data_IF_725451512853
#
_entry.id   IF_725451512853
#
_cell.length_a   1.000
_cell.length_b   1.000
_cell.length_c   1.000
_cell.angle_alpha   90.00
_cell.angle_beta   90.00
_cell.angle_gamma   90.00
#
_symmetry.space_group_name_H-M   'P 1'
#
loop_
_entity.id
_entity.type
_entity.pdbx_description
1 polymer ?
#
# COMPACT_ATOMS: atom_id res chain seq x y z
N UNK A 1 21.09 -19.20 74.05
CA UNK A 1 21.12 -20.66 73.47
C UNK A 1 19.42 -21.24 72.52
N UNK A 2 19.26 -20.73 72.06
CA UNK A 2 18.20 -22.25 71.07
C UNK A 2 18.17 -21.89 70.01
N UNK A 3 18.42 -23.12 69.16
CA UNK A 3 18.50 -22.89 67.32
C UNK A 3 16.76 -23.56 67.21
N UNK A 4 16.30 -23.00 66.15
CA UNK A 4 15.39 -23.73 65.14
C UNK A 4 15.69 -22.85 63.93
N UNK A 5 16.07 -23.67 62.26
CA UNK A 5 16.59 -23.77 61.22
C UNK A 5 15.17 -24.44 60.85
N UNK A 6 14.73 -23.75 59.98
CA UNK A 6 14.03 -24.43 58.61
C UNK A 6 12.85 -24.97 58.10
N UNK A 7 11.73 -24.26 57.54
CA UNK A 7 11.41 -24.99 55.97
C UNK A 7 10.53 -23.77 55.03
N UNK A 8 10.91 -23.12 54.63
CA UNK A 8 10.89 -23.36 53.17
C UNK A 8 9.49 -24.25 52.68
N UNK A 9 8.33 -23.24 51.85
CA UNK A 9 8.13 -24.04 50.84
C UNK A 9 7.46 -22.38 50.33
N UNK A 10 7.87 -22.20 48.85
CA UNK A 10 7.56 -21.34 47.73
C UNK A 10 6.09 -21.79 47.06
N UNK A 11 5.00 -20.91 47.03
CA UNK A 11 4.05 -20.77 46.09
C UNK A 11 3.77 -19.38 45.64
N UNK A 12 3.51 -18.65 44.46
CA UNK A 12 3.41 -17.39 43.70
C UNK A 12 2.97 -17.68 42.78
N UNK A 13 1.78 -17.28 42.61
CA UNK A 13 0.61 -17.80 41.44
C UNK A 13 0.22 -16.53 41.69
N UNK A 14 0.38 -15.05 40.87
CA UNK A 14 -0.40 -13.89 40.64
C UNK A 14 -1.93 -14.25 39.80
N UNK A 15 -3.20 -13.26 40.57
CA UNK A 15 -4.56 -13.23 39.63
C UNK A 15 -5.18 -12.27 39.79
N UNK A 16 -4.19 -11.07 39.89
CA UNK A 16 -4.89 -9.51 39.71
C UNK A 16 -5.94 -9.25 38.04
N UNK A 17 -6.90 -10.53 38.14
CA UNK A 17 -8.45 -10.21 36.64
C UNK A 17 -8.49 -8.82 37.05
N UNK A 18 -7.81 -7.89 36.21
CA UNK A 18 -8.56 -6.83 35.93
C UNK A 18 -9.84 -6.27 34.93
N UNK A 19 -10.37 -5.21 35.21
CA UNK A 19 -11.71 -5.29 34.73
C UNK A 19 -11.58 -5.07 32.79
N UNK A 20 -12.56 -5.92 32.50
CA UNK A 20 -13.01 -5.25 31.32
C UNK A 20 -13.58 -4.30 30.40
N UNK A 21 -12.15 -3.41 29.98
CA UNK A 21 -12.48 -2.31 29.70
C UNK A 21 -12.82 -2.36 28.42
N UNK A 22 -13.79 -2.61 27.75
CA UNK A 22 -14.50 -2.25 26.19
C UNK A 22 -13.98 -0.81 25.62
N UNK A 23 -12.83 -1.15 25.22
CA UNK A 23 -12.70 0.17 24.34
C UNK A 23 -12.71 -0.04 23.29
N UNK A 24 -14.25 0.88 23.06
CA UNK A 24 -14.88 0.60 21.70
C UNK A 24 -13.79 1.55 21.08
N UNK A 25 -12.94 1.82 20.79
CA UNK A 25 -12.00 2.20 19.64
C UNK A 25 -12.18 1.55 18.32
N UNK A 26 -12.94 2.21 17.31
CA UNK A 26 -13.31 2.11 16.35
C UNK A 26 -12.00 1.66 15.23
N UNK A 27 -12.40 0.26 15.33
CA UNK A 27 -11.35 -0.54 14.58
C UNK A 27 -11.97 -0.11 13.11
N UNK A 28 -11.15 1.30 12.25
CA UNK A 28 -10.29 1.18 11.34
C UNK A 28 -10.10 -0.28 10.76
N UNK A 29 -10.79 -0.48 9.47
CA UNK A 29 -10.46 -2.48 9.26
C UNK A 29 -9.01 -2.40 8.23
N UNK A 30 -8.67 -2.85 9.83
CA UNK A 30 -7.15 -3.68 9.43
C UNK A 30 -6.74 -4.35 8.77
N UNK A 31 -8.29 -5.82 8.32
CA UNK A 31 -8.71 -7.02 7.59
C UNK A 31 -8.40 -7.04 6.00
N UNK A 32 -8.90 -5.72 5.89
CA UNK A 32 -9.42 -6.01 4.40
C UNK A 32 -8.27 -5.81 2.96
N UNK A 33 -7.24 -4.89 3.27
CA UNK A 33 -5.92 -4.45 2.95
C UNK A 33 -5.16 -5.07 3.13
N UNK A 34 -4.60 -5.60 4.41
CA UNK A 34 -3.20 -6.85 4.87
C UNK A 34 -3.48 -8.28 4.35
N UNK A 35 -4.99 -8.53 4.48
CA UNK A 35 -5.29 -9.70 3.93
C UNK A 35 -5.47 -9.72 1.57
N UNK A 36 -5.41 -8.89 1.61
CA UNK A 36 -5.85 -9.02 0.21
C UNK A 36 -4.28 -8.83 -0.48
N UNK A 37 -3.15 -8.03 0.19
CA UNK A 37 -1.87 -8.00 0.06
C UNK A 37 -0.97 -9.54 -0.17
N UNK A 38 -1.47 -10.18 1.45
CA UNK A 38 -1.21 -11.57 1.66
C UNK A 38 -1.24 -12.20 0.79
N UNK A 39 -2.23 -12.77 0.31
CA UNK A 39 -3.03 -13.21 -0.80
C UNK A 39 -2.30 -13.18 -1.91
N UNK A 40 -2.40 -12.08 -2.31
CA UNK A 40 -1.66 -11.30 -3.47
C UNK A 40 -0.41 -12.13 -3.65
N UNK A 41 0.49 -11.82 -2.85
CA UNK A 41 1.81 -12.48 -2.50
C UNK A 41 2.53 -13.94 -2.17
N UNK A 42 1.15 -14.87 -1.60
CA UNK A 42 1.00 -15.92 -1.43
C UNK A 42 1.10 -16.84 -3.08
N UNK A 43 0.59 -16.27 -4.12
CA UNK A 43 0.58 -16.72 -5.46
C UNK A 43 1.28 -16.21 -6.51
N UNK A 44 1.77 -15.31 -5.98
CA UNK A 44 3.67 -14.71 -6.62
C UNK A 44 4.15 -15.90 -7.22
N UNK A 45 4.82 -15.22 -8.31
CA UNK A 45 5.56 -15.97 -8.62
C UNK A 45 7.25 -15.10 -7.90
N UNK A 46 8.49 -16.05 -8.01
CA UNK A 46 9.30 -15.55 -7.21
C UNK A 46 9.92 -14.34 -7.77
N UNK A 47 9.99 -13.76 -8.89
CA UNK A 47 10.18 -12.84 -9.95
C UNK A 47 9.29 -11.77 -9.48
N UNK A 48 7.93 -11.94 -8.75
CA UNK A 48 7.25 -10.58 -8.61
C UNK A 48 7.50 -10.51 -7.18
N UNK A 49 7.92 -11.67 -6.29
CA UNK A 49 8.09 -11.36 -4.79
C UNK A 49 9.10 -10.55 -4.55
N UNK A 50 10.00 -10.48 -5.57
CA UNK A 50 11.26 -10.05 -5.58
C UNK A 50 11.14 -8.56 -5.32
N UNK A 51 10.55 -7.88 -6.73
CA UNK A 51 10.05 -6.63 -7.40
C UNK A 51 9.16 -5.97 -6.07
N UNK A 52 8.37 -6.84 -5.71
CA UNK A 52 7.62 -5.98 -4.71
C UNK A 52 8.33 -5.82 -3.10
N UNK A 53 9.50 -6.21 -2.88
CA UNK A 53 10.18 -6.32 -1.77
C UNK A 53 11.41 -5.46 -2.34
N UNK A 54 11.76 -4.99 -3.27
CA UNK A 54 12.35 -4.02 -4.13
C UNK A 54 11.41 -2.70 -4.06
N UNK A 55 10.69 -2.97 -4.80
CA UNK A 55 9.36 -1.68 -4.53
C UNK A 55 9.34 -0.88 -3.12
N UNK A 56 9.29 -2.08 -1.85
CA UNK A 56 9.14 -1.43 -0.60
C UNK A 56 10.22 -0.94 -0.13
N UNK A 57 11.24 -1.20 -0.37
CA UNK A 57 12.49 -0.78 0.21
C UNK A 57 13.01 0.50 -0.27
N UNK A 58 12.70 0.84 -1.52
CA UNK A 58 12.44 1.63 -2.33
C UNK A 58 11.36 2.60 -1.47
N UNK A 59 10.13 2.16 -1.73
CA UNK A 59 9.23 3.54 -0.76
C UNK A 59 9.83 3.78 0.99
N UNK A 60 10.55 2.45 1.36
CA UNK A 60 11.14 3.71 2.63
C UNK A 60 12.10 4.09 2.79
N UNK A 61 13.47 4.00 1.61
CA UNK A 61 13.76 4.76 1.31
C UNK A 61 13.47 6.48 1.19
N UNK A 62 12.63 6.50 0.19
CA UNK A 62 12.42 7.51 -0.11
C UNK A 62 11.47 8.26 0.65
N UNK A 63 10.26 8.11 1.53
CA UNK A 63 9.54 8.40 3.15
C UNK A 63 10.98 8.60 4.04
N UNK A 64 12.28 7.96 4.05
CA UNK A 64 12.96 8.54 5.03
C UNK A 64 13.93 9.58 4.91
N UNK A 65 14.04 10.27 3.11
CA UNK A 65 14.80 11.19 2.74
C UNK A 65 14.01 12.30 2.61
N UNK A 66 12.78 12.06 2.74
CA UNK A 66 11.44 13.39 2.60
C UNK A 66 11.15 13.60 4.20
N UNK A 67 11.47 12.90 5.13
CA UNK A 67 11.51 13.26 6.91
C UNK A 67 12.32 13.80 7.06
N UNK A 68 13.32 14.16 6.37
CA UNK A 68 14.72 14.59 7.05
C UNK A 68 14.71 16.41 6.90
N UNK A 69 14.92 16.85 7.74
CA UNK A 69 14.93 18.25 8.10
C UNK A 69 15.25 19.11 6.69
N UNK A 70 16.09 18.83 5.86
CA UNK A 70 16.67 19.17 4.67
C UNK A 70 16.76 17.70 4.01
N UNK A 71 15.62 17.67 3.04
CA UNK A 71 15.61 16.68 2.21
C UNK A 71 16.40 16.69 0.81
N UNK A 72 16.93 15.93 0.59
CA UNK A 72 18.02 16.06 -0.98
C UNK A 72 16.91 15.39 -2.31
N UNK A 73 16.25 16.71 -2.51
CA UNK A 73 15.16 16.53 -3.68
C UNK A 73 16.21 15.86 -5.15
N UNK A 74 17.03 15.60 -5.71
CA UNK A 74 17.31 15.13 -6.85
C UNK A 74 17.71 13.59 -6.04
N UNK A 75 17.52 13.36 -4.82
CA UNK A 75 18.09 11.65 -4.56
C UNK A 75 16.21 11.19 -4.25
N UNK A 76 15.20 12.07 -3.64
CA UNK A 76 13.97 11.50 -3.78
C UNK A 76 13.03 11.49 -5.08
N UNK A 77 13.75 12.24 -6.45
CA UNK A 77 13.61 12.21 -7.64
C UNK A 77 13.80 10.72 -8.17
N UNK A 78 15.32 10.32 -8.26
CA UNK A 78 15.85 9.38 -8.45
C UNK A 78 14.91 8.11 -8.09
N UNK A 79 14.53 8.08 -6.95
CA UNK A 79 13.66 6.88 -5.84
C UNK A 79 12.39 6.82 -6.65
N UNK A 80 11.88 8.26 -6.84
CA UNK A 80 10.35 8.28 -7.23
C UNK A 80 10.63 7.11 -8.73
N UNK A 81 11.53 7.36 -9.62
CA UNK A 81 11.62 7.34 -11.13
C UNK A 81 11.51 5.61 -10.78
N UNK A 82 12.86 5.07 -10.10
CA UNK A 82 13.02 3.45 -9.71
C UNK A 82 11.40 2.89 -9.28
N UNK A 83 10.99 3.72 -8.48
CA UNK A 83 9.25 2.74 -8.09
C UNK A 83 8.19 2.73 -9.16
N UNK A 84 8.61 4.04 -9.97
CA UNK A 84 7.74 4.07 -11.19
C UNK A 84 7.65 2.91 -11.86
N UNK A 85 9.40 2.88 -12.69
CA UNK A 85 9.41 1.47 -12.98
C UNK A 85 9.06 0.43 -12.57
N UNK A 86 9.69 0.01 -11.27
CA UNK A 86 9.09 -1.32 -11.47
C UNK A 86 7.55 -1.74 -10.93
N UNK A 87 6.91 -0.21 -10.44
CA UNK A 87 5.06 -0.56 -10.56
C UNK A 87 4.73 -0.88 -11.94
N UNK A 88 5.60 -0.13 -13.13
CA UNK A 88 4.83 -0.24 -14.40
C UNK A 88 5.24 -1.75 -14.79
N UNK A 89 6.61 -2.38 -14.84
CA UNK A 89 6.85 -3.59 -14.90
C UNK A 89 5.56 -4.42 -14.09
N UNK A 90 5.63 -4.36 -12.91
CA UNK A 90 4.75 -5.43 -12.19
C UNK A 90 3.40 -5.38 -12.58
N UNK A 91 2.89 -4.30 -13.03
CA UNK A 91 1.24 -3.75 -13.68
C UNK A 91 1.11 -4.42 -14.75
N UNK A 92 2.43 -4.53 -15.87
CA UNK A 92 2.79 -5.39 -16.80
C UNK A 92 1.96 -6.58 -16.98
N UNK A 93 3.00 -7.37 -15.85
CA UNK A 93 3.27 -9.00 -15.56
C UNK A 93 1.79 -9.12 -15.00
N UNK A 94 1.62 -8.31 -14.06
CA UNK A 94 -0.06 -8.66 -14.08
C UNK A 94 -1.05 -8.27 -14.72
N UNK A 95 -0.98 -7.96 -15.71
CA UNK A 95 -2.35 -7.43 -17.01
C UNK A 95 -1.71 -8.70 -18.08
N UNK A 96 -0.86 -9.07 -17.94
CA UNK A 96 -0.83 -10.46 -19.12
C UNK A 96 -1.05 -11.57 -18.44
N UNK A 97 -0.78 -12.10 -17.34
CA UNK A 97 -1.87 -12.77 -16.47
C UNK A 97 -3.24 -12.88 -16.43
N UNK A 98 -3.69 -11.59 -16.37
CA UNK A 98 -5.40 -11.33 -16.78
C UNK A 98 -5.62 -11.22 -17.86
N UNK A 99 -4.54 -11.50 -19.11
CA UNK A 99 -4.58 -11.79 -20.65
C UNK A 99 -4.80 -13.18 -20.37
N UNK A 100 -3.99 -14.00 -19.80
CA UNK A 100 -4.57 -15.62 -19.92
C UNK A 100 -5.75 -16.01 -18.81
N UNK A 101 -6.21 -15.18 -18.15
CA UNK A 101 -7.57 -15.93 -17.53
C UNK A 101 -8.08 -14.35 -17.14
N UNK A 102 -9.06 -13.76 -18.35
CA UNK A 102 -9.95 -13.02 -17.91
C UNK A 102 -11.02 -12.56 -17.20
N UNK A 103 -11.67 -14.00 -16.74
CA UNK A 103 -12.62 -14.17 -15.42
C UNK A 103 -11.98 -13.86 -14.44
N UNK A 104 -10.66 -13.41 -14.29
CA UNK A 104 -10.00 -12.99 -13.03
C UNK A 104 -9.81 -11.10 -12.78
N UNK A 105 -10.26 -10.84 -14.44
CA UNK A 105 -10.16 -9.07 -14.36
C UNK A 105 -11.75 -8.74 -13.13
N UNK A 106 -10.87 -8.24 -12.30
CA UNK A 106 -11.91 -7.18 -11.63
C UNK A 106 -11.91 -5.93 -11.52
N UNK A 107 -12.48 -4.62 -11.89
CA UNK A 107 -12.03 -3.80 -11.94
C UNK A 107 -12.42 -3.18 -10.11
N UNK A 108 -11.48 -2.72 -9.40
CA UNK A 108 -11.59 -2.22 -8.20
C UNK A 108 -12.66 -0.99 -8.05
N UNK A 109 -13.70 -1.07 -7.09
CA UNK A 109 -14.62 -0.17 -7.42
C UNK A 109 -13.21 1.73 -6.16
N UNK A 110 -14.03 2.96 -6.31
CA UNK A 110 -13.33 3.91 -6.20
C UNK A 110 -13.55 4.02 -4.54
N UNK A 111 -12.04 4.44 -4.42
CA UNK A 111 -11.91 4.70 -2.98
C UNK A 111 -12.50 6.10 -2.54
N UNK A 112 -13.31 6.06 -1.56
CA UNK A 112 -13.60 7.43 -1.51
C UNK A 112 -12.03 8.27 -1.25
N UNK A 113 -11.20 9.22 -1.62
CA UNK A 113 -10.51 9.91 -1.08
C UNK A 113 -10.33 11.05 -1.53
N UNK A 114 -9.91 12.35 -0.66
CA UNK A 114 -9.67 13.83 -0.68
C UNK A 114 -8.71 14.10 -1.52
N UNK A 115 -8.81 14.35 -3.12
CA UNK A 115 -8.28 14.33 -4.32
C UNK A 115 -8.39 15.82 -4.65
N UNK A 116 -7.24 16.21 -5.03
CA UNK A 116 -7.47 17.80 -5.59
C UNK A 116 -7.85 17.46 -6.71
N UNK A 117 -8.38 18.80 -7.39
CA UNK A 117 -8.94 18.46 -8.77
C UNK A 117 -8.05 17.89 -10.23
N UNK A 118 -7.30 18.03 -9.67
CA UNK A 118 -6.31 17.56 -11.01
C UNK A 118 -6.07 16.38 -10.71
N UNK A 119 -5.80 15.38 -9.36
CA UNK A 119 -6.12 14.02 -8.83
C UNK A 119 -7.17 13.47 -9.67
N UNK A 120 -8.37 14.52 -8.80
CA UNK A 120 -9.51 14.17 -9.89
C UNK A 120 -9.72 13.45 -11.04
N UNK A 121 -9.38 14.15 -11.85
CA UNK A 121 -9.25 14.40 -13.70
C UNK A 121 -8.84 13.29 -13.99
N UNK A 122 -7.91 13.27 -13.23
CA UNK A 122 -6.72 12.05 -14.09
C UNK A 122 -7.63 10.78 -13.37
N UNK A 123 -7.84 10.23 -12.18
CA UNK A 123 -8.29 9.50 -11.90
C UNK A 123 -9.88 8.87 -12.22
N UNK A 124 -10.46 9.66 -13.06
CA UNK A 124 -11.72 9.82 -13.64
C UNK A 124 -11.68 9.19 -14.62
N UNK A 125 -10.72 9.71 -15.96
CA UNK A 125 -9.93 9.23 -16.87
C UNK A 125 -9.68 7.54 -16.53
N UNK A 126 -8.92 6.80 -15.78
CA UNK A 126 -8.39 6.12 -15.17
C UNK A 126 -9.42 5.08 -15.00
N UNK A 127 -10.50 5.57 -14.49
CA UNK A 127 -12.07 5.04 -13.87
C UNK A 127 -12.36 4.23 -15.32
N UNK A 128 -12.57 5.35 -15.99
CA UNK A 128 -12.92 5.05 -17.90
C UNK A 128 -12.35 4.05 -18.45
N UNK A 129 -10.93 4.31 -18.32
CA UNK A 129 -10.19 3.37 -19.00
C UNK A 129 -10.79 1.64 -18.05
N UNK A 130 -10.39 1.90 -17.39
CA UNK A 130 -10.93 0.67 -16.78
C UNK A 130 -12.47 -0.11 -16.93
N UNK A 131 -13.07 0.57 -16.90
CA UNK A 131 -14.28 0.49 -17.09
C UNK A 131 -14.19 -0.40 -18.47
N UNK A 132 -14.00 0.66 -19.32
CA UNK A 132 -13.91 -0.10 -20.90
C UNK A 132 -13.38 -1.67 -20.80
N UNK A 133 -11.79 -1.68 -19.84
CA UNK A 133 -11.06 -3.02 -20.38
C UNK A 133 -12.25 -3.75 -19.24
N UNK A 134 -13.28 -3.66 -18.43
CA UNK A 134 -13.48 -4.79 -17.85
C UNK A 134 -14.96 -4.87 -18.73
N UNK A 135 -14.90 -4.12 -19.59
CA UNK A 135 -16.52 -4.25 -20.92
C UNK A 135 -16.03 -5.09 -21.97
N UNK A 136 -14.54 -4.79 -22.47
CA UNK A 136 -13.56 -5.69 -23.29
C UNK A 136 -13.52 -7.66 -22.57
N UNK A 137 -13.25 -7.01 -21.64
CA UNK A 137 -12.52 -8.61 -20.56
C UNK A 137 -14.09 -9.43 -20.59
N UNK A 138 -15.23 -8.80 -20.44
CA UNK A 138 -16.56 -9.57 -20.32
C UNK A 138 -17.17 -10.01 -21.63
N UNK A 139 -16.11 -10.12 -22.92
CA UNK A 139 -17.10 -10.31 -24.15
C UNK A 139 -16.43 -11.78 -24.27
N UNK A 140 -17.23 -12.85 -25.19
CA UNK A 140 -16.79 -14.20 -25.37
C UNK A 140 -15.44 -13.94 -25.61
N UNK A 141 -14.91 -13.10 -26.70
CA UNK A 141 -13.93 -13.72 -27.17
C UNK A 141 -12.92 -12.01 -27.28
N UNK A 142 -12.75 -11.70 -25.90
CA UNK A 142 -12.06 -10.04 -25.69
C UNK A 142 -11.00 -9.64 -26.55
N UNK A 143 -10.87 -8.68 -27.46
CA UNK A 143 -9.54 -8.00 -28.21
C UNK A 143 -8.44 -7.85 -27.17
N UNK A 144 -7.63 -8.50 -27.54
CA UNK A 144 -6.40 -8.41 -26.72
C UNK A 144 -5.24 -6.89 -27.09
N UNK A 145 -5.54 -6.96 -28.53
CA UNK A 145 -4.88 -5.70 -28.75
C UNK A 145 -5.46 -4.62 -28.51
N UNK A 146 -6.86 -4.36 -28.33
CA UNK A 146 -7.58 -2.84 -27.50
C UNK A 146 -7.18 -3.41 -26.00
N UNK A 147 -7.20 -4.00 -25.18
CA UNK A 147 -6.53 -4.62 -24.09
C UNK A 147 -4.96 -3.63 -23.64
N UNK A 148 -4.46 -4.48 -24.32
CA UNK A 148 -2.86 -3.93 -24.66
C UNK A 148 -3.27 -2.25 -24.51
N UNK A 149 -3.91 -1.62 -25.25
CA UNK A 149 -3.48 -0.55 -25.52
C UNK A 149 -4.44 0.27 -24.69
N UNK A 150 -5.41 0.05 -24.16
CA UNK A 150 -6.16 1.12 -22.99
C UNK A 150 -4.69 0.46 -21.50
N UNK A 151 -4.52 -0.78 -21.17
CA UNK A 151 -3.37 -0.84 -20.46
C UNK A 151 -2.35 -0.05 -20.38
N UNK A 152 -1.85 0.50 -21.93
CA UNK A 152 -0.92 1.09 -21.82
C UNK A 152 -1.27 2.95 -21.34
N UNK A 153 -2.40 3.43 -21.59
CA UNK A 153 -2.87 4.23 -21.82
C UNK A 153 -3.28 4.70 -20.38
N UNK A 154 -3.64 3.51 -19.62
CA UNK A 154 -4.17 2.92 -17.73
C UNK A 154 -2.99 3.49 -16.93
N UNK A 155 -1.47 2.85 -17.73
CA UNK A 155 -0.36 2.99 -16.85
C UNK A 155 0.29 4.47 -16.93
N UNK A 156 0.00 5.29 -18.01
CA UNK A 156 0.72 6.44 -18.45
C UNK A 156 0.15 7.25 -17.21
N UNK A 157 -1.49 7.20 -17.23
CA UNK A 157 -2.31 8.36 -16.24
C UNK A 157 -1.86 7.77 -14.73
N UNK A 158 -1.71 6.81 -14.41
CA UNK A 158 -1.17 6.33 -13.23
C UNK A 158 0.30 6.76 -12.90
N UNK A 159 1.44 6.78 -14.14
CA UNK A 159 2.66 7.55 -13.38
C UNK A 159 2.19 9.08 -13.50
N UNK A 160 1.39 9.74 -14.08
CA UNK A 160 1.26 10.62 -14.06
C UNK A 160 0.18 11.21 -12.50
N UNK A 161 -0.52 10.73 -12.24
CA UNK A 161 -0.66 10.57 -11.12
C UNK A 161 0.07 9.92 -9.66
N UNK A 162 0.73 9.49 -10.12
CA UNK A 162 2.11 9.16 -9.09
C UNK A 162 2.97 10.60 -8.80
N UNK A 163 3.28 11.23 -10.07
CA UNK A 163 3.97 12.46 -9.95
C UNK A 163 3.19 13.42 -9.14
N UNK A 164 1.98 14.02 -9.57
CA UNK A 164 1.50 14.77 -8.78
C UNK A 164 1.11 14.08 -7.49
N UNK A 165 1.12 13.08 -6.86
CA UNK A 165 1.30 12.78 -5.58
C UNK A 165 2.67 13.14 -5.03
N UNK A 166 3.88 13.04 -5.78
CA UNK A 166 5.21 13.03 -5.73
C UNK A 166 5.43 14.38 -5.29
N UNK A 167 4.84 15.02 -6.40
CA UNK A 167 5.19 16.71 -6.20
C UNK A 167 4.85 17.30 -4.94
N UNK A 168 3.24 17.42 -4.66
CA UNK A 168 3.04 17.39 -3.33
C UNK A 168 3.10 16.92 -1.97
N UNK A 169 3.89 15.78 -2.25
CA UNK A 169 5.18 15.75 -1.17
C UNK A 169 6.24 16.50 -1.10
N UNK A 170 7.06 16.37 -1.90
CA UNK A 170 8.14 17.20 -1.95
C UNK A 170 7.65 18.88 -1.49
N UNK A 171 6.20 19.61 -1.98
CA UNK A 171 6.28 20.92 -1.45
C UNK A 171 5.56 20.53 0.04
N UNK A 172 5.32 19.69 0.63
CA UNK A 172 4.41 19.48 1.55
C UNK A 172 4.97 18.30 2.50
N UNK A 173 6.16 18.03 2.71
CA UNK A 173 6.91 16.54 3.64
C UNK A 173 6.28 16.26 4.78
N UNK A 174 5.75 17.16 5.42
CA UNK A 174 5.52 17.10 7.22
C UNK A 174 3.85 16.22 6.94
N UNK A 175 2.82 16.65 5.54
CA UNK A 175 1.23 15.94 5.28
C UNK A 175 1.46 14.86 5.34
N UNK A 176 2.82 13.84 4.69
CA UNK A 176 2.23 12.72 4.15
C UNK A 176 2.47 12.01 5.26
N UNK A 177 2.27 12.05 6.97
CA UNK A 177 2.09 11.46 8.32
C UNK A 177 1.39 11.67 9.06
N UNK A 178 0.10 11.22 8.33
CA UNK A 178 -1.01 11.17 9.33
C UNK A 178 -0.78 10.24 10.21
N UNK A 179 0.21 9.35 10.54
CA UNK A 179 0.49 8.46 11.73
C UNK A 179 1.72 8.74 12.63
N UNK A 180 2.41 9.97 12.39
CA UNK A 180 2.76 10.65 12.94
C UNK A 180 2.88 11.38 14.15
N UNK A 181 1.81 12.00 14.25
CA UNK A 181 1.39 13.02 15.23
C UNK A 181 0.70 12.38 16.16
N UNK A 182 0.76 10.94 16.45
CA UNK A 182 -0.13 10.76 18.21
C UNK A 182 1.27 10.52 19.59
N UNK A 183 2.97 10.91 18.87
CA UNK A 183 3.73 10.60 19.56
C UNK A 183 4.34 11.71 20.50
N UNK A 184 3.72 12.94 20.33
CA UNK A 184 4.21 14.53 21.03
C UNK A 184 3.33 14.74 22.15
N UNK A 185 2.44 14.26 22.60
CA UNK A 185 0.83 14.53 23.30
C UNK A 185 1.36 13.55 24.84
N UNK A 186 2.40 13.37 24.97
CA UNK A 186 2.84 13.20 26.83
C UNK A 186 3.82 13.76 26.92
N UNK A 187 3.54 14.87 27.45
CA UNK A 187 4.61 15.76 28.49
C UNK A 187 3.68 15.64 29.73
#
# INVERSE_FOLDING_TARGET
MKKYLAAFVLVLVCASGAMAYQNNGTQCSQSGARMNMKRSMENATPEMKTKFQEVKKLHEELRTELTKTTPNETKARNLHVEIQKLNHEMSNARFEDRLKNPSAYKTRGNRKSNLSPAEKAKMDSLKKLRDEMQTEFNKDKPNESKLRSLNKEANVLKTELGDIRFENRLKNPTKGDARGKNKQRKK
#
